data_IF_048186657709
#
_entry.id   IF_048186657709
#
_cell.length_a   1.000
_cell.length_b   1.000
_cell.length_c   1.000
_cell.angle_alpha   90.00
_cell.angle_beta   90.00
_cell.angle_gamma   90.00
#
_symmetry.space_group_name_H-M   'P 1'
#
loop_
_entity.id
_entity.type
_entity.pdbx_description
1 polymer ?
#
# COMPACT_ATOMS: atom_id res chain seq x y z
N UNK A 1 4.85 13.36 9.59
CA UNK A 1 4.05 12.61 8.55
C UNK A 1 5.34 11.66 8.07
N UNK A 2 6.25 11.37 8.80
CA UNK A 2 7.71 10.41 8.45
C UNK A 2 7.29 8.98 8.55
N UNK A 3 6.86 8.68 9.78
CA UNK A 3 6.20 6.98 10.33
C UNK A 3 5.11 6.89 9.36
N UNK A 4 4.41 7.02 8.72
CA UNK A 4 3.66 6.06 7.33
C UNK A 4 4.68 5.66 6.26
N UNK A 5 5.66 7.10 5.84
CA UNK A 5 6.44 6.39 4.94
C UNK A 5 7.87 5.19 5.47
N UNK A 6 7.85 5.56 6.36
CA UNK A 6 8.91 4.04 7.45
C UNK A 6 8.11 2.88 7.36
N UNK A 7 6.64 3.13 7.59
CA UNK A 7 5.92 2.33 8.03
C UNK A 7 5.54 1.26 6.52
N UNK A 8 5.36 2.24 6.10
CA UNK A 8 5.31 1.22 3.84
C UNK A 8 6.72 0.59 3.87
N UNK A 9 7.57 1.22 4.27
CA UNK A 9 8.94 -0.32 3.51
C UNK A 9 8.85 -1.01 4.43
N UNK A 10 8.23 -1.50 5.34
CA UNK A 10 7.62 -3.16 6.14
C UNK A 10 6.58 -3.48 5.53
N UNK A 11 5.98 -3.48 4.53
CA UNK A 11 5.37 -3.77 3.59
C UNK A 11 6.06 -4.62 2.30
N UNK A 12 5.21 -6.15 1.84
CA UNK A 12 6.18 -6.36 0.78
C UNK A 12 5.37 -5.49 -0.21
N UNK A 13 6.63 -5.78 -1.74
CA UNK A 13 6.73 -4.60 -2.16
C UNK A 13 5.42 -4.28 -3.35
N UNK A 14 4.96 -5.64 -3.50
CA UNK A 14 3.56 -5.20 -4.34
C UNK A 14 2.20 -4.63 -3.41
N UNK A 15 2.44 -4.98 -2.37
CA UNK A 15 1.08 -3.72 -1.42
C UNK A 15 2.12 -2.44 -1.39
N UNK A 16 3.29 -2.16 -0.87
CA UNK A 16 3.82 -0.52 -0.71
C UNK A 16 3.31 0.15 -1.96
N UNK A 17 4.02 -0.69 -2.89
CA UNK A 17 3.99 -0.17 -4.17
C UNK A 17 2.47 0.46 -5.02
N UNK A 18 1.52 -0.58 -4.27
CA UNK A 18 0.22 -0.76 -4.82
C UNK A 18 -0.43 0.77 -4.17
N UNK A 19 0.12 0.79 -2.76
CA UNK A 19 -0.61 2.34 -2.03
C UNK A 19 -0.15 3.46 -2.27
N UNK A 20 1.62 3.30 -2.26
CA UNK A 20 1.55 4.65 -3.44
C UNK A 20 1.20 5.03 -4.24
N UNK A 21 1.30 4.50 -5.31
CA UNK A 21 0.22 4.59 -6.95
C UNK A 21 -0.82 5.04 -6.47
N UNK A 22 -1.80 4.35 -5.80
CA UNK A 22 -3.25 4.33 -5.79
C UNK A 22 -3.42 5.45 -4.61
N UNK A 23 -2.57 5.80 -3.27
CA UNK A 23 -3.21 6.75 -2.29
C UNK A 23 -1.90 8.47 -2.33
N UNK A 24 -1.11 7.87 -2.66
CA UNK A 24 -0.09 8.99 -2.65
C UNK A 24 -0.08 9.59 -3.76
N UNK A 25 0.07 9.42 -5.33
CA UNK A 25 0.06 9.53 -6.15
C UNK A 25 -1.14 9.63 -6.92
N UNK A 26 -2.18 9.35 -6.43
CA UNK A 26 -3.49 9.35 -6.38
C UNK A 26 -4.08 8.59 -8.25
N UNK A 27 -2.96 7.48 -8.47
CA UNK A 27 -3.55 7.09 -9.24
C UNK A 27 -4.30 6.03 -9.62
N UNK A 28 -5.45 5.94 -10.39
CA UNK A 28 -6.60 5.02 -10.19
C UNK A 28 -6.06 3.54 -10.10
N UNK A 29 -6.92 2.65 -10.04
CA UNK A 29 -6.83 1.27 -10.20
C UNK A 29 -6.08 0.49 -10.98
N UNK A 30 -6.16 0.55 -12.45
CA UNK A 30 -6.36 0.40 -13.92
C UNK A 30 -4.82 1.03 -14.49
N UNK A 31 -4.51 2.09 -14.34
CA UNK A 31 -3.22 2.36 -14.54
C UNK A 31 -2.43 1.99 -13.34
N UNK A 32 -2.41 2.10 -12.42
CA UNK A 32 -1.56 1.96 -11.22
C UNK A 32 -1.53 -0.17 -11.76
N UNK A 33 -2.42 -0.97 -11.88
CA UNK A 33 -2.07 -2.54 -11.86
C UNK A 33 -1.46 -2.38 -13.54
N UNK A 34 -1.63 -1.62 -14.41
CA UNK A 34 -1.03 -1.91 -15.68
C UNK A 34 0.80 -1.26 -15.43
N UNK A 35 0.96 -0.25 -14.33
CA UNK A 35 2.39 0.49 -13.94
C UNK A 35 2.83 -0.69 -13.01
N UNK A 36 2.44 -1.76 -12.73
CA UNK A 36 2.86 -2.57 -11.46
C UNK A 36 3.12 -4.29 -12.55
N UNK A 37 2.53 -4.31 -13.87
CA UNK A 37 2.61 -4.92 -14.49
C UNK A 37 1.40 -6.50 -14.27
N UNK A 38 0.07 -5.95 -12.97
CA UNK A 38 -0.32 -6.99 -12.56
C UNK A 38 -1.79 -7.20 -12.59
N UNK A 39 -2.78 -7.95 -12.80
CA UNK A 39 -3.96 -7.67 -13.31
C UNK A 39 -5.16 -6.78 -11.83
N UNK A 40 -5.92 -5.84 -12.27
CA UNK A 40 -6.10 -5.10 -11.46
C UNK A 40 -6.78 -5.95 -10.16
N UNK A 41 -7.19 -6.95 -10.44
CA UNK A 41 -7.93 -7.84 -8.90
C UNK A 41 -6.90 -7.90 -7.99
N UNK A 42 -5.62 -7.95 -8.33
CA UNK A 42 -4.32 -8.20 -7.65
C UNK A 42 -4.15 -7.23 -7.09
N UNK A 43 -3.90 -6.27 -8.16
CA UNK A 43 -3.70 -4.70 -7.40
C UNK A 43 -4.88 -4.22 -6.01
N UNK A 44 -6.25 -4.64 -6.55
CA UNK A 44 -7.24 -4.60 -5.45
C UNK A 44 -6.97 -4.97 -4.02
N UNK A 45 -6.61 -6.56 -3.85
CA UNK A 45 -5.96 -7.45 -2.98
C UNK A 45 -4.91 -6.79 -2.05
N UNK A 46 -3.44 -6.01 -3.60
CA UNK A 46 -3.02 -5.67 -2.70
C UNK A 46 -2.80 -4.74 -1.46
N UNK A 47 -4.01 -3.67 -2.51
CA UNK A 47 -4.29 -2.91 -1.67
C UNK A 47 -4.93 -2.89 0.18
N UNK A 48 -6.13 -3.66 -0.22
CA UNK A 48 -6.69 -4.72 0.70
C UNK A 48 -5.65 -4.89 2.21
N UNK A 49 -4.65 -5.64 2.05
CA UNK A 49 -3.95 -6.43 2.11
C UNK A 49 -3.00 -5.41 3.12
N UNK A 50 -2.49 -4.24 2.05
CA UNK A 50 -1.00 -3.38 2.52
C UNK A 50 -2.02 -2.52 3.48
N UNK A 51 -3.32 -1.85 3.44
CA UNK A 51 -4.40 -0.93 4.15
C UNK A 51 -4.24 -1.76 5.69
N UNK A 52 -4.64 -3.13 6.12
CA UNK A 52 -4.72 -3.61 6.86
C UNK A 52 -3.25 -3.97 7.71
N UNK A 53 -2.58 -4.09 7.05
CA UNK A 53 -0.94 -4.16 7.51
C UNK A 53 -0.58 -3.08 7.84
N UNK A 54 -1.08 -1.94 7.49
CA UNK A 54 -0.41 -0.51 7.65
C UNK A 54 -0.71 -0.17 8.81
N UNK A 55 -2.34 -0.65 8.70
CA UNK A 55 -2.62 -0.52 10.30
C UNK A 55 -2.47 -0.54 11.65
N UNK A 56 -1.95 -2.13 10.91
CA UNK A 56 -1.75 -2.88 12.55
C UNK A 56 0.08 -2.42 12.73
N UNK A 57 1.18 -2.05 11.89
CA UNK A 57 2.05 -1.74 12.21
C UNK A 57 1.74 -0.48 12.41
N UNK A 58 1.06 0.45 12.28
CA UNK A 58 0.97 1.93 13.20
C UNK A 58 -0.02 1.42 14.31
N UNK A 59 -0.48 0.98 14.70
CA UNK A 59 -1.24 0.90 16.29
C UNK A 59 -0.17 0.18 17.11
N UNK A 60 0.59 -1.02 16.52
CA UNK A 60 1.89 -1.75 16.75
C UNK A 60 3.12 -0.69 17.74
N UNK A 61 2.91 0.50 17.06
CA UNK A 61 4.59 1.82 16.58
C UNK A 61 3.78 2.85 17.74
N UNK A 62 2.22 3.35 17.27
CA UNK A 62 2.18 4.51 18.23
C UNK A 62 1.35 3.82 19.90
N UNK A 63 1.69 3.08 20.08
CA UNK A 63 1.21 2.20 21.46
C UNK A 63 -0.26 2.38 21.19
N UNK A 64 -1.09 1.20 20.95
CA UNK A 64 -2.40 0.82 20.99
C UNK A 64 -2.62 0.82 22.66
#
# INVERSE_FOLDING_TARGET
>A
MELIRELLVELPEGERRALELAYLEGVDYRDAAAALGCPVATLKTWVHRGRKRLRELFIERTGG
#
